data_IF_061315015645
#
_entry.id   IF_061315015645
#
_cell.length_a   1.000
_cell.length_b   1.000
_cell.length_c   1.000
_cell.angle_alpha   90.00
_cell.angle_beta   90.00
_cell.angle_gamma   90.00
#
_symmetry.space_group_name_H-M   'P 1'
#
loop_
_entity.id
_entity.type
_entity.pdbx_description
1 polymer ?
#
# COMPACT_ATOMS: atom_id res chain seq x y z
N UNK A 1 -23.75 -6.98 7.33
CA UNK A 1 -23.32 -6.69 8.81
C UNK A 1 -21.76 -6.84 8.54
N UNK A 2 -21.03 -5.74 8.33
CA UNK A 2 -19.94 -5.39 8.22
C UNK A 2 -18.68 -5.49 9.35
N UNK A 3 -18.20 -6.19 9.79
CA UNK A 3 -17.53 -7.17 11.12
C UNK A 3 -15.98 -5.50 10.83
N UNK A 4 -15.96 -4.58 11.83
CA UNK A 4 -14.57 -4.07 12.07
C UNK A 4 -13.32 -4.67 11.34
N UNK A 5 -12.81 -4.44 10.71
CA UNK A 5 -11.29 -4.58 10.92
C UNK A 5 -10.56 -4.79 12.49
N UNK A 6 -9.66 -5.90 12.11
CA UNK A 6 -8.89 -6.13 13.68
C UNK A 6 -7.91 -5.77 12.87
N UNK A 7 -7.33 -4.73 13.98
CA UNK A 7 -5.72 -4.22 13.81
C UNK A 7 -4.93 -5.50 14.10
N UNK A 8 -4.33 -6.41 13.46
CA UNK A 8 -3.26 -7.03 13.14
C UNK A 8 -2.10 -6.66 14.41
N UNK A 9 -1.46 -5.72 13.60
CA UNK A 9 -0.61 -5.17 14.55
C UNK A 9 -0.64 -4.74 16.29
N UNK A 10 -1.29 -4.61 16.68
CA UNK A 10 -1.69 -3.81 18.14
C UNK A 10 -0.57 -4.21 18.88
N UNK A 11 0.21 -3.75 19.54
CA UNK A 11 1.26 -4.58 20.70
C UNK A 11 2.80 -4.71 20.14
N UNK A 12 2.54 -4.94 18.72
CA UNK A 12 3.50 -5.64 17.68
C UNK A 12 5.35 -4.78 18.36
N UNK A 13 6.32 -4.87 19.06
CA UNK A 13 7.51 -3.94 18.79
C UNK A 13 8.08 -3.40 17.52
N UNK A 14 7.43 -4.28 16.44
CA UNK A 14 7.84 -3.28 15.08
C UNK A 14 7.02 -2.62 14.45
N UNK A 15 5.80 -2.17 15.07
CA UNK A 15 4.77 -1.26 14.42
C UNK A 15 5.69 0.39 14.52
N UNK A 16 5.46 1.49 13.84
CA UNK A 16 5.48 2.57 14.52
C UNK A 16 3.90 3.57 14.13
N UNK A 17 3.61 4.18 14.86
CA UNK A 17 2.26 4.72 14.84
C UNK A 17 2.58 6.16 14.26
N UNK A 18 3.60 6.77 13.98
CA UNK A 18 3.71 7.78 12.86
C UNK A 18 5.10 7.76 12.79
N UNK A 19 5.30 8.74 11.09
CA UNK A 19 6.21 9.32 10.13
C UNK A 19 7.73 9.60 11.73
N UNK A 20 7.18 10.06 12.52
CA UNK A 20 7.75 10.93 13.40
C UNK A 20 8.96 9.80 14.34
N UNK A 21 7.35 9.28 14.77
CA UNK A 21 8.46 8.10 15.80
C UNK A 21 9.18 6.97 15.08
N UNK A 22 8.97 6.83 13.29
CA UNK A 22 9.85 6.10 12.76
C UNK A 22 11.01 6.75 12.52
N UNK A 23 11.30 7.92 12.45
CA UNK A 23 12.52 8.91 12.37
C UNK A 23 13.00 8.74 13.05
N UNK A 24 12.48 8.53 14.14
CA UNK A 24 13.53 8.51 15.68
C UNK A 24 13.95 7.60 15.97
N UNK A 25 13.16 6.45 15.72
CA UNK A 25 13.46 4.74 15.50
C UNK A 25 14.58 4.23 14.62
N UNK A 26 14.75 5.07 13.23
CA UNK A 26 15.90 4.89 12.22
C UNK A 26 16.68 5.89 12.42
N UNK A 27 17.08 6.70 12.88
CA UNK A 27 18.12 7.41 13.35
C UNK A 27 19.40 7.08 14.14
N UNK A 28 18.63 5.57 15.11
CA UNK A 28 19.87 4.99 16.24
C UNK A 28 20.30 3.92 15.19
N UNK A 29 19.67 3.68 14.09
CA UNK A 29 19.93 1.79 13.46
C UNK A 29 20.96 2.00 12.70
N UNK A 30 21.98 1.06 12.97
CA UNK A 30 22.85 1.41 12.71
C UNK A 30 22.90 -0.45 11.92
N UNK A 31 23.09 -0.72 10.46
CA UNK A 31 23.24 -1.80 9.46
C UNK A 31 24.53 -2.19 9.22
N UNK A 32 25.39 -3.28 9.65
CA UNK A 32 25.76 -4.32 8.69
C UNK A 32 26.06 -3.77 7.43
N UNK A 33 27.28 -4.31 6.73
CA UNK A 33 27.26 -4.54 5.14
C UNK A 33 26.68 -5.52 4.52
N UNK A 34 25.91 -6.46 5.15
CA UNK A 34 25.03 -7.47 4.85
C UNK A 34 23.64 -6.87 4.94
N UNK A 35 23.49 -6.14 6.06
CA UNK A 35 21.90 -5.86 6.48
C UNK A 35 21.30 -4.57 5.29
N UNK A 36 20.15 -4.72 5.44
CA UNK A 36 19.11 -3.87 4.96
C UNK A 36 17.58 -3.67 5.39
N UNK A 37 17.43 -2.80 5.73
CA UNK A 37 16.53 -2.54 6.55
C UNK A 37 15.42 -2.20 5.40
N UNK A 38 14.16 -2.61 5.52
CA UNK A 38 13.05 -2.34 4.56
C UNK A 38 11.36 -2.13 5.35
N UNK A 39 11.24 -0.81 5.36
CA UNK A 39 9.91 -0.23 6.07
C UNK A 39 8.24 -0.53 4.91
N UNK A 40 7.57 -1.00 5.43
CA UNK A 40 6.03 -1.22 4.79
C UNK A 40 5.05 -0.18 5.50
N UNK A 41 4.32 0.47 4.47
CA UNK A 41 3.68 0.86 5.45
C UNK A 41 2.44 -0.05 4.83
N UNK A 42 1.63 -0.66 6.06
CA UNK A 42 0.72 -1.87 5.87
C UNK A 42 -0.78 -1.28 6.20
N UNK A 43 -0.66 0.21 5.32
CA UNK A 43 -2.52 0.36 4.89
C UNK A 43 -2.70 -0.69 4.16
N UNK A 44 -3.32 -1.89 4.71
CA UNK A 44 -4.10 -2.79 3.79
C UNK A 44 -5.20 -2.54 3.03
N UNK A 45 -4.50 -1.72 2.00
CA UNK A 45 -5.64 -1.78 0.80
C UNK A 45 -6.46 -2.64 0.38
N UNK A 46 -6.97 -3.45 0.99
CA UNK A 46 -8.33 -4.54 0.66
C UNK A 46 -7.56 -5.65 0.95
N UNK A 47 -7.90 -6.42 2.04
CA UNK A 47 -7.29 -7.93 2.25
C UNK A 47 -8.73 -8.88 2.53
N UNK A 48 -9.72 -8.19 1.45
CA UNK A 48 -10.81 -9.10 1.40
C UNK A 48 -11.65 -9.10 -0.16
N UNK A 49 -11.23 -8.54 -1.07
CA UNK A 49 -11.56 -7.92 -2.20
C UNK A 49 -10.44 -8.49 -3.31
N UNK A 50 -10.65 -9.35 -4.41
CA UNK A 50 -9.70 -9.91 -5.27
C UNK A 50 -9.19 -8.75 -6.23
N UNK A 51 -7.97 -8.15 -6.08
CA UNK A 51 -7.23 -7.30 -6.21
C UNK A 51 -7.76 -6.95 -7.73
N UNK A 52 -8.14 -7.81 -8.96
CA UNK A 52 -8.74 -7.35 -10.26
C UNK A 52 -10.16 -7.64 -10.32
N UNK A 53 -11.07 -7.91 -9.21
CA UNK A 53 -12.29 -7.44 -8.72
C UNK A 53 -12.38 -6.18 -8.42
N UNK A 54 -11.22 -5.08 -7.32
CA UNK A 54 -11.47 -3.78 -7.28
C UNK A 54 -10.42 -2.90 -8.09
N UNK A 55 -9.82 -3.35 -8.89
CA UNK A 55 -9.51 -2.83 -10.28
C UNK A 55 -10.78 -2.58 -11.10
N UNK A 56 -11.37 -3.85 -11.36
CA UNK A 56 -12.94 -3.69 -12.30
C UNK A 56 -14.28 -2.51 -11.72
N UNK A 57 -14.69 -2.82 -10.16
CA UNK A 57 -15.16 -2.17 -9.70
C UNK A 57 -14.84 -0.30 -10.11
N UNK A 58 -13.11 0.15 -9.63
CA UNK A 58 -13.16 1.16 -9.81
C UNK A 58 -13.02 2.00 -11.55
N UNK A 59 -12.77 0.83 -12.44
CA UNK A 59 -12.94 1.16 -13.38
C UNK A 59 -13.98 1.35 -13.98
N UNK A 60 -15.14 1.18 -13.75
CA UNK A 60 -16.43 1.33 -13.82
C UNK A 60 -16.83 2.80 -13.15
N UNK A 61 -16.30 2.94 -11.97
CA UNK A 61 -16.97 3.97 -11.08
C UNK A 61 -16.14 5.29 -12.14
N UNK A 62 -14.84 4.91 -12.59
CA UNK A 62 -14.45 5.70 -13.33
C UNK A 62 -15.43 6.29 -14.62
N UNK A 63 -14.88 5.19 -15.07
CA UNK A 63 -16.29 5.65 -16.60
C UNK A 63 -17.45 6.26 -16.29
N UNK A 64 -17.86 6.31 -15.42
CA UNK A 64 -19.67 6.42 -14.80
C UNK A 64 -19.46 8.22 -13.99
N UNK A 65 -18.22 8.42 -13.71
CA UNK A 65 -18.67 9.68 -12.26
C UNK A 65 -16.88 10.02 -12.91
N UNK A 66 -16.07 9.92 -13.57
CA UNK A 66 -14.75 10.58 -13.37
C UNK A 66 -14.73 11.56 -15.25
N UNK A 67 -15.49 13.28 -15.23
CA UNK A 67 -14.88 13.51 -16.33
C UNK A 67 -13.77 14.38 -16.21
N UNK A 68 -13.01 13.97 -17.53
CA UNK A 68 -11.46 13.84 -17.65
C UNK A 68 -11.27 15.32 -18.29
N UNK A 69 -12.29 16.18 -18.56
CA UNK A 69 -12.35 17.42 -18.85
C UNK A 69 -11.53 18.64 -17.77
N UNK A 70 -10.45 19.30 -17.85
CA UNK A 70 -9.51 19.76 -17.26
C UNK A 70 -8.99 19.10 -15.99
N UNK A 71 -8.49 17.93 -16.07
CA UNK A 71 -8.03 17.00 -15.30
C UNK A 71 -7.13 16.50 -15.80
N UNK A 72 -6.05 16.75 -14.74
CA UNK A 72 -4.18 16.49 -14.99
C UNK A 72 -4.26 15.29 -15.07
N UNK A 73 -4.62 13.76 -15.15
CA UNK A 73 -5.27 12.38 -14.73
C UNK A 73 -6.32 12.07 -15.45
N UNK A 74 -5.96 11.34 -16.45
CA UNK A 74 -7.12 10.16 -17.16
C UNK A 74 -7.03 8.56 -16.53
N UNK A 75 -8.58 8.69 -16.76
CA UNK A 75 -9.17 7.44 -16.26
C UNK A 75 -8.28 5.84 -16.42
N UNK A 76 -7.62 6.13 -17.36
CA UNK A 76 -6.49 5.00 -17.50
C UNK A 76 -5.13 5.10 -16.69
N UNK A 77 -4.43 6.32 -16.74
CA UNK A 77 -3.93 6.54 -15.73
C UNK A 77 -3.64 6.16 -14.17
N UNK A 78 -5.09 6.24 -13.84
CA UNK A 78 -5.41 6.18 -12.35
C UNK A 78 -5.65 4.57 -11.91
N UNK A 79 -5.84 3.86 -13.20
CA UNK A 79 -6.11 2.75 -13.17
C UNK A 79 -4.70 1.71 -13.20
N UNK A 80 -4.07 2.54 -13.61
CA UNK A 80 -2.63 2.04 -13.46
C UNK A 80 -1.48 2.40 -12.47
N UNK A 81 -2.06 3.57 -12.04
CA UNK A 81 -1.77 3.78 -9.88
C UNK A 81 -1.97 2.58 -9.47
N UNK A 82 -3.39 2.51 -9.21
CA UNK A 82 -3.89 1.51 -8.51
C UNK A 82 -3.97 0.31 -9.00
N UNK A 83 -3.51 -0.55 -10.53
CA UNK A 83 -2.58 -1.58 -10.37
C UNK A 83 -0.91 -1.60 -9.60
N UNK A 84 -0.68 -0.66 -9.66
CA UNK A 84 0.94 -0.25 -9.35
C UNK A 84 0.65 -0.50 -7.31
N UNK A 85 -0.57 0.73 -7.16
CA UNK A 85 -0.36 0.13 -5.54
C UNK A 85 -0.85 -1.35 -4.91
N UNK A 86 -1.46 -2.12 -6.01
CA UNK A 86 -2.35 -3.17 -5.69
C UNK A 86 -0.99 -4.04 -5.91
N UNK A 87 -0.05 -4.20 -6.64
CA UNK A 87 1.09 -5.27 -6.42
C UNK A 87 1.69 -5.11 -4.97
N UNK A 88 0.93 -5.92 -4.13
CA UNK A 88 1.30 -6.94 -2.97
C UNK A 88 2.98 -7.03 -2.57
N UNK A 89 3.19 -7.74 -3.55
CA UNK A 89 4.47 -8.38 -3.87
C UNK A 89 5.64 -7.38 -4.22
N UNK A 90 6.72 -7.64 -3.57
CA UNK A 90 8.06 -6.97 -3.90
C UNK A 90 9.26 -7.79 -3.68
N UNK A 91 10.12 -7.83 -4.48
CA UNK A 91 11.08 -8.58 -4.95
C UNK A 91 12.18 -8.21 -4.16
N UNK A 92 13.16 -8.72 -2.94
CA UNK A 92 14.04 -8.75 -1.94
C UNK A 92 15.68 -9.77 -2.74
N UNK A 93 16.58 -9.61 -3.05
CA UNK A 93 17.64 -10.39 -3.13
C UNK A 93 17.48 -11.09 -3.58
N UNK A 94 16.26 -11.47 -5.22
CA UNK A 94 15.44 -12.38 -6.11
C UNK A 94 14.63 -12.71 -4.98
N UNK A 95 13.82 -12.69 -4.17
CA UNK A 95 12.84 -13.42 -3.56
C UNK A 95 11.73 -12.85 -3.44
N UNK A 96 10.84 -13.10 -4.14
CA UNK A 96 9.39 -12.44 -3.79
C UNK A 96 8.96 -12.59 -2.18
N UNK A 97 8.56 -11.59 -1.85
CA UNK A 97 7.82 -11.64 -0.31
C UNK A 97 6.12 -11.13 -0.80
#
# INVERSE_FOLDING_TARGET
MFTPLKCLAVGSTTTVASAKQFLERVKHLKLEPNESMVSFDVVSLFTSIPQQLAIGVVGQILSVRYEEIDKPLRSDHMLELLRHCLKTYFIFGGQMS
#
